data_IF_255546648872
#
_entry.id   IF_255546648872
#
_cell.length_a   1.000
_cell.length_b   1.000
_cell.length_c   1.000
_cell.angle_alpha   90.00
_cell.angle_beta   90.00
_cell.angle_gamma   90.00
#
_symmetry.space_group_name_H-M   'P 1'
#
loop_
_entity.id
_entity.type
_entity.pdbx_description
1 polymer ?
#
# COMPACT_ATOMS: atom_id res chain seq x y z
N UNK A 1 -8.68 -0.55 -9.53
CA UNK A 1 -7.61 -1.28 -8.61
C UNK A 1 -6.28 0.25 -8.95
N UNK A 2 -5.66 0.17 -7.56
CA UNK A 2 -4.37 1.37 -7.31
C UNK A 2 -3.31 0.40 -7.14
N UNK A 3 -2.25 0.86 -7.09
CA UNK A 3 -0.89 1.12 -7.16
C UNK A 3 -0.29 2.12 -6.41
N UNK A 4 -0.29 1.35 -4.80
CA UNK A 4 0.32 2.90 -3.72
C UNK A 4 1.48 2.82 -3.84
N UNK A 5 2.10 4.11 -4.28
CA UNK A 5 4.21 4.03 -3.75
C UNK A 5 4.29 4.71 -2.42
N UNK A 6 4.43 4.49 -1.13
CA UNK A 6 5.30 4.88 -0.25
C UNK A 6 6.60 5.45 -0.08
N UNK A 7 6.99 6.58 0.17
CA UNK A 7 8.48 7.11 0.18
C UNK A 7 8.58 7.46 1.64
N UNK A 8 9.29 6.65 2.05
CA UNK A 8 9.96 7.41 3.49
C UNK A 8 10.09 8.63 3.52
N UNK A 9 9.53 10.04 4.34
CA UNK A 9 10.52 11.08 4.44
C UNK A 9 11.48 11.94 5.62
N UNK A 10 11.72 10.49 6.54
CA UNK A 10 12.25 10.18 7.42
C UNK A 10 13.70 9.42 7.89
N UNK A 11 14.80 9.11 8.57
CA UNK A 11 15.44 8.60 8.93
C UNK A 11 14.48 7.17 8.88
N UNK A 12 15.39 5.57 8.52
CA UNK A 12 14.56 4.59 8.67
C UNK A 12 14.79 3.83 10.11
N UNK A 13 15.26 4.43 10.56
CA UNK A 13 14.69 4.28 12.15
C UNK A 13 14.04 4.70 12.95
N UNK A 14 12.97 5.64 12.31
CA UNK A 14 11.90 6.19 12.70
C UNK A 14 10.61 5.29 12.12
N UNK A 15 10.70 4.90 11.32
CA UNK A 15 9.83 4.08 10.46
C UNK A 15 10.10 3.00 11.10
N UNK A 16 11.44 2.43 11.48
CA UNK A 16 11.23 0.81 12.31
C UNK A 16 10.78 1.03 13.15
N UNK A 17 10.17 2.24 14.10
CA UNK A 17 9.82 1.96 15.37
C UNK A 17 8.23 1.86 15.32
N UNK A 18 7.42 2.08 14.01
CA UNK A 18 6.23 2.03 13.59
C UNK A 18 6.06 0.55 12.90
N UNK A 19 6.87 -0.36 12.32
CA UNK A 19 6.56 -1.28 11.76
C UNK A 19 6.40 -2.60 12.01
N UNK A 20 6.28 -2.81 13.27
CA UNK A 20 5.06 -3.75 13.99
C UNK A 20 3.61 -3.37 13.55
N UNK A 21 3.18 -2.16 14.07
CA UNK A 21 2.15 -1.54 13.58
C UNK A 21 1.38 -1.69 12.16
N UNK A 22 2.76 -1.31 11.59
CA UNK A 22 2.33 -1.53 10.16
C UNK A 22 1.76 -2.27 9.33
N UNK A 23 2.69 -3.24 10.28
CA UNK A 23 2.56 -4.90 9.32
C UNK A 23 1.33 -5.49 9.96
N UNK A 24 0.77 -5.46 11.26
CA UNK A 24 -0.25 -5.17 11.64
C UNK A 24 -1.78 -4.71 10.71
N UNK A 25 -1.66 -3.62 10.34
CA UNK A 25 -2.62 -2.55 9.80
C UNK A 25 -2.57 -3.63 8.35
N UNK A 26 -1.17 -3.90 7.53
CA UNK A 26 -1.43 -4.88 6.45
C UNK A 26 -2.11 -6.26 6.34
N UNK A 27 -1.75 -6.90 7.50
CA UNK A 27 -2.89 -8.04 7.58
C UNK A 27 -3.89 -7.64 7.29
N UNK A 28 -4.56 -6.80 8.32
CA UNK A 28 -6.21 -6.55 8.61
C UNK A 28 -6.52 -6.12 6.76
N UNK A 29 -6.21 -4.86 6.59
CA UNK A 29 -6.09 -5.11 4.76
C UNK A 29 -6.34 -6.26 3.62
N UNK A 30 -5.06 -7.31 3.94
CA UNK A 30 -5.39 -8.44 3.45
C UNK A 30 -6.41 -9.20 4.16
N UNK A 31 -6.87 -9.25 5.03
CA UNK A 31 -8.40 -9.85 5.83
C UNK A 31 -9.04 -9.32 5.06
N UNK A 32 -9.22 -8.06 4.57
CA UNK A 32 -10.37 -7.72 4.56
C UNK A 32 -10.56 -7.00 2.74
N UNK A 33 -9.86 -8.32 2.06
CA UNK A 33 -9.33 -8.39 0.20
C UNK A 33 -9.18 -6.87 -0.35
N UNK A 34 -8.79 -5.72 0.54
CA UNK A 34 -8.35 -4.48 -0.28
C UNK A 34 -6.79 -4.75 -0.84
N UNK A 35 -6.13 -5.66 0.45
CA UNK A 35 -4.25 -5.22 -0.65
C UNK A 35 -4.22 -6.97 -0.87
N UNK A 36 -3.59 -7.03 -2.58
CA UNK A 36 -3.28 -7.81 -2.86
C UNK A 36 -2.28 -8.34 -3.12
N UNK A 37 -1.25 -7.15 -2.76
CA UNK A 37 0.50 -7.49 -2.68
C UNK A 37 0.83 -6.01 -2.05
N UNK A 38 1.84 -6.62 -1.25
CA UNK A 38 2.84 -5.19 -0.72
C UNK A 38 4.34 -5.48 -0.39
N UNK A 39 5.27 -4.56 -0.48
CA UNK A 39 6.82 -5.11 -0.22
C UNK A 39 7.50 -3.63 -0.17
N UNK A 40 8.58 -3.73 0.20
CA UNK A 40 9.65 -2.49 0.45
C UNK A 40 10.32 -2.22 -1.03
N UNK A 41 10.53 -0.93 -1.24
CA UNK A 41 11.07 -0.80 -2.39
C UNK A 41 12.72 -1.20 -2.18
N UNK A 42 13.53 -1.21 -3.31
CA UNK A 42 15.12 -2.06 -3.16
C UNK A 42 15.76 -0.81 -3.86
N UNK A 43 16.24 0.17 -3.82
CA UNK A 43 16.75 0.65 -2.33
C UNK A 43 15.51 0.35 -0.88
N UNK A 44 15.62 0.85 0.62
CA UNK A 44 14.46 0.52 0.91
C UNK A 44 14.46 1.95 1.74
N UNK A 45 13.50 2.14 0.44
CA UNK A 45 13.13 4.21 0.64
C UNK A 45 12.03 4.36 0.92
N UNK A 46 11.17 3.20 1.13
CA UNK A 46 9.65 3.35 0.99
C UNK A 46 9.22 1.57 0.62
N UNK A 47 7.70 1.68 0.31
CA UNK A 47 6.89 0.06 -0.39
C UNK A 47 6.06 0.72 -1.61
N UNK A 48 5.77 -0.78 -1.91
CA UNK A 48 4.68 -0.40 -3.09
C UNK A 48 3.55 -1.21 -2.40
N UNK A 49 2.83 -0.94 -2.51
CA UNK A 49 0.96 -1.81 -2.54
C UNK A 49 0.34 -1.97 -3.85
N UNK A 50 -0.37 -2.94 -3.90
CA UNK A 50 -1.35 -3.19 -5.29
C UNK A 50 -2.94 -3.45 -3.93
N UNK A 51 -3.57 -2.73 -4.34
CA UNK A 51 -4.90 -2.41 -3.81
C UNK A 51 -6.30 -2.23 -4.71
N UNK A 52 -7.03 -3.12 -4.02
CA UNK A 52 -8.43 -2.62 -4.62
C UNK A 52 -9.21 -2.13 -3.83
N UNK A 53 -10.12 -1.33 -4.13
CA UNK A 53 -11.49 -0.45 -3.26
C UNK A 53 -12.19 0.05 -4.73
N UNK A 54 -13.04 0.19 -4.04
CA UNK A 54 -14.32 1.06 -5.22
C UNK A 54 -14.00 1.85 -5.80
N UNK A 55 -13.23 2.88 -4.99
CA UNK A 55 -13.03 4.58 -5.41
C UNK A 55 -11.80 4.87 -4.60
N UNK A 56 -11.27 5.86 -5.21
CA UNK A 56 -9.48 6.31 -4.65
C UNK A 56 -10.12 6.92 -3.06
N UNK A 57 -11.37 7.39 -2.84
CA UNK A 57 -11.46 8.45 -1.73
C UNK A 57 -11.98 7.19 -0.57
N UNK A 58 -12.08 6.10 -0.88
CA UNK A 58 -12.20 4.80 -0.49
C UNK A 58 -10.80 4.51 0.21
N UNK A 59 -10.05 4.46 -0.95
CA UNK A 59 -8.72 3.78 -0.46
C UNK A 59 -7.80 5.18 0.20
N UNK A 60 -8.15 6.38 -0.19
CA UNK A 60 -7.37 7.49 0.54
C UNK A 60 -7.81 7.15 2.42
N UNK A 61 -8.82 7.10 2.71
CA UNK A 61 -9.54 6.84 4.02
C UNK A 61 -8.96 5.91 4.84
N UNK A 62 -8.50 4.65 3.54
CA UNK A 62 -7.95 3.50 4.25
C UNK A 62 -6.46 3.57 4.48
N UNK A 63 -5.77 4.19 3.62
CA UNK A 63 -4.53 4.19 3.87
C UNK A 63 -4.30 5.69 4.97
N UNK A 64 -5.42 6.11 5.43
CA UNK A 64 -4.99 7.14 6.17
C UNK A 64 -4.95 6.71 7.64
N UNK A 65 -5.40 5.15 7.55
CA UNK A 65 -5.07 4.59 9.03
C UNK A 65 -3.73 3.99 9.27
N UNK A 66 -2.96 3.86 8.07
CA UNK A 66 -1.48 3.59 8.04
C UNK A 66 -0.78 4.10 9.44
N UNK A 67 0.21 3.51 10.36
CA UNK A 67 0.51 4.16 10.86
C UNK A 67 2.05 5.02 10.64
N UNK A 68 2.33 4.81 9.51
CA UNK A 68 3.23 5.54 8.76
C UNK A 68 2.22 6.80 8.45
N UNK A 69 1.57 6.65 7.93
CA UNK A 69 0.50 7.85 7.75
C UNK A 69 0.38 9.18 8.65
N UNK A 70 -0.23 8.28 9.59
CA UNK A 70 -0.75 8.77 10.51
C UNK A 70 0.73 9.91 11.52
N UNK A 71 1.66 8.97 11.65
CA UNK A 71 2.97 9.69 11.60
C UNK A 71 4.05 10.04 11.24
N UNK A 72 3.25 11.29 9.69
CA UNK A 72 3.66 11.35 8.79
C UNK A 72 5.55 10.90 8.16
N UNK A 73 5.86 9.85 8.30
CA UNK A 73 6.58 9.23 8.09
C UNK A 73 7.06 8.38 6.58
N UNK A 74 6.19 8.97 5.91
CA UNK A 74 6.07 8.49 4.38
C UNK A 74 4.81 9.14 3.81
N UNK A 75 5.46 9.59 2.56
CA UNK A 75 4.39 10.01 1.71
C UNK A 75 3.59 9.09 0.72
N UNK A 76 2.60 9.08 0.16
CA UNK A 76 1.91 8.05 -0.41
C UNK A 76 1.31 8.95 -1.95
N UNK A 77 1.71 8.44 -3.28
CA UNK A 77 1.54 8.50 -4.35
C UNK A 77 0.14 7.23 -4.82
N UNK A 78 -0.83 7.95 -4.70
CA UNK A 78 -2.06 6.99 -5.29
C UNK A 78 -2.34 7.23 -6.69
N UNK A 79 -1.97 5.79 -7.73
CA UNK A 79 -1.63 6.26 -9.09
C UNK A 79 -3.42 4.71 -9.17
N UNK A 80 -4.25 5.41 -10.12
CA UNK A 80 -5.15 4.46 -10.64
C UNK A 80 -5.09 3.44 -11.51
N UNK A 81 -5.12 2.36 -11.46
CA UNK A 81 -4.41 1.14 -12.42
C UNK A 81 -5.49 0.14 -12.97
N UNK A 82 -5.36 0.33 -14.17
CA UNK A 82 -6.32 -0.47 -15.17
C UNK A 82 -5.59 -1.70 -16.25
N UNK A 83 -5.83 -3.18 -15.14
CA UNK A 83 -5.09 -4.25 -15.64
C UNK A 83 -5.75 -4.43 -16.65
N UNK A 84 -5.60 -3.85 -18.37
CA UNK A 84 -6.00 -4.32 -19.38
C UNK A 84 -5.52 -6.26 -19.83
N UNK A 85 -4.68 -6.50 -19.54
CA UNK A 85 -3.58 -7.60 -19.61
C UNK A 85 -2.98 -8.31 -18.90
N UNK A 86 -3.21 -9.65 -18.49
CA UNK A 86 -2.95 -10.05 -17.49
C UNK A 86 -1.85 -11.45 -17.55
N UNK A 87 -1.46 -12.39 -17.18
CA UNK A 87 -0.90 -13.37 -16.87
C UNK A 87 -1.90 -14.69 -16.75
N UNK A 88 -2.40 -15.57 -17.16
CA UNK A 88 -3.28 -16.42 -16.85
C UNK A 88 -3.51 -16.74 -15.57
N UNK A 89 -2.43 -16.64 -14.82
CA UNK A 89 -2.56 -17.01 -13.22
C UNK A 89 -3.35 -15.77 -11.98
N UNK A 90 -3.10 -14.49 -12.80
CA UNK A 90 -3.71 -13.24 -12.54
C UNK A 90 -4.58 -13.11 -13.36
N UNK A 91 -5.40 -13.49 -13.78
CA UNK A 91 -7.00 -13.09 -14.84
C UNK A 91 -8.10 -12.76 -14.24
N UNK A 92 -8.23 -12.97 -13.09
CA UNK A 92 -8.92 -12.29 -11.66
C UNK A 92 -8.95 -10.84 -11.29
N UNK A 93 -8.02 -10.21 -12.13
CA UNK A 93 -7.47 -9.17 -11.94
C UNK A 93 -7.42 -8.23 -12.64
N UNK A 94 -7.98 -8.92 -14.11
CA UNK A 94 -8.21 -8.06 -15.40
C UNK A 94 -9.66 -7.27 -15.27
N UNK A 95 -9.78 -6.19 -15.75
CA UNK A 95 -11.07 -5.48 -15.68
C UNK A 95 -11.14 -5.19 -17.78
#
# INVERSE_FOLDING_TARGET
MFVVLLSYTCDISKVEQHLAAHVAYLEQQYAAGVFLASGRKVPRTGGVILAQADSREQLLQILAQDPFQQQQLADYEVIEFIPSKTAAALAFLQQ
#
